data_IF_657560699331
#
_entry.id   IF_657560699331
#
_cell.length_a   1.000
_cell.length_b   1.000
_cell.length_c   1.000
_cell.angle_alpha   90.00
_cell.angle_beta   90.00
_cell.angle_gamma   90.00
#
_symmetry.space_group_name_H-M   'P 1'
#
loop_
_entity.id
_entity.type
_entity.pdbx_description
1 polymer ?
#
# COMPACT_ATOMS: atom_id res chain seq x y z
N UNK A 1 9.08 22.63 -12.45
CA UNK A 1 9.81 22.14 -11.15
C UNK A 1 9.64 20.58 -11.27
N UNK A 2 9.87 19.17 -11.89
CA UNK A 2 9.42 18.10 -11.34
C UNK A 2 8.83 18.04 -10.24
N UNK A 3 8.05 17.49 -9.45
CA UNK A 3 7.55 16.82 -8.12
C UNK A 3 8.45 16.22 -7.80
N UNK A 4 9.39 16.05 -6.47
CA UNK A 4 10.26 15.35 -6.19
C UNK A 4 9.68 13.73 -6.21
N UNK A 5 10.60 13.25 -7.10
CA UNK A 5 9.78 11.40 -7.13
C UNK A 5 9.96 11.08 -5.70
N UNK A 6 8.49 10.65 -5.23
CA UNK A 6 8.64 9.56 -4.07
C UNK A 6 9.36 8.71 -4.25
N UNK A 7 10.57 8.38 -2.70
CA UNK A 7 11.31 7.28 -3.25
C UNK A 7 11.19 5.83 -2.95
N UNK A 8 9.38 6.04 -3.42
CA UNK A 8 8.66 4.69 -3.18
C UNK A 8 8.89 4.27 -5.31
N UNK A 9 9.17 4.80 -5.91
CA UNK A 9 9.18 3.69 -7.29
C UNK A 9 9.71 2.90 -7.54
N UNK A 10 10.93 2.69 -6.67
CA UNK A 10 11.54 1.58 -6.74
C UNK A 10 11.17 0.29 -5.87
N UNK A 11 10.30 0.75 -4.90
CA UNK A 11 9.82 -0.20 -3.85
C UNK A 11 8.12 -0.71 -3.67
N UNK A 12 7.81 0.36 -4.79
CA UNK A 12 5.87 0.03 -5.41
C UNK A 12 6.68 -0.92 -6.57
N UNK A 13 5.68 -2.47 -6.34
CA UNK A 13 5.84 -2.56 -7.68
C UNK A 13 4.73 -1.76 -9.17
N UNK A 14 5.65 -1.07 -9.44
CA UNK A 14 5.42 -0.62 -10.70
C UNK A 14 4.91 -0.77 -11.73
N UNK A 15 4.19 -2.43 -11.90
CA UNK A 15 3.65 -3.24 -12.83
C UNK A 15 2.88 -4.28 -12.25
N UNK A 16 1.59 -4.63 -11.76
CA UNK A 16 0.81 -4.81 -12.26
C UNK A 16 1.16 -6.86 -12.00
N UNK A 17 1.87 -6.58 -10.83
CA UNK A 17 2.40 -8.08 -10.28
C UNK A 17 1.35 -8.38 -9.22
N UNK A 18 0.32 -9.47 -9.70
CA UNK A 18 -0.14 -10.46 -8.49
C UNK A 18 0.38 -10.23 -7.10
N UNK A 19 0.34 -9.47 -6.26
CA UNK A 19 1.19 -9.21 -5.17
C UNK A 19 1.23 -10.72 -4.60
N UNK A 20 2.07 -11.67 -4.47
CA UNK A 20 2.12 -13.56 -3.76
C UNK A 20 3.16 -13.42 -3.24
N UNK A 21 3.02 -14.17 -2.14
CA UNK A 21 4.52 -14.59 -1.55
C UNK A 21 4.75 -13.55 -1.32
N UNK A 22 6.40 -13.17 -1.03
CA UNK A 22 7.18 -12.38 -0.38
C UNK A 22 6.75 -10.86 -1.21
N UNK A 23 6.41 -10.74 -2.14
CA UNK A 23 6.06 -9.44 -2.58
C UNK A 23 4.97 -8.79 -1.93
N UNK A 24 4.23 -9.36 -1.43
CA UNK A 24 3.09 -8.70 -0.89
C UNK A 24 3.51 -8.55 0.50
N UNK A 25 4.53 -9.47 0.89
CA UNK A 25 4.64 -9.52 2.77
C UNK A 25 5.86 -7.79 2.69
N UNK A 26 6.31 -7.50 1.90
CA UNK A 26 7.91 -6.35 1.45
C UNK A 26 6.58 -5.46 1.29
N UNK A 27 5.17 -5.25 0.36
CA UNK A 27 4.90 -4.28 0.23
C UNK A 27 3.72 -3.74 1.54
N UNK A 28 3.03 -4.83 2.31
CA UNK A 28 2.16 -5.18 3.24
C UNK A 28 3.03 -4.22 4.72
N UNK A 29 4.46 -4.71 4.93
CA UNK A 29 5.41 -4.09 6.36
C UNK A 29 5.47 -2.46 5.40
N UNK A 30 5.54 -2.02 4.17
CA UNK A 30 6.33 -0.50 3.98
C UNK A 30 4.34 0.24 4.40
N UNK A 31 3.53 -0.39 3.45
CA UNK A 31 2.20 0.54 3.87
C UNK A 31 2.07 0.42 5.50
N UNK A 32 2.59 -0.53 6.77
CA UNK A 32 2.15 -0.43 8.10
C UNK A 32 3.48 0.76 8.41
N UNK A 33 4.58 0.64 7.86
CA UNK A 33 5.55 1.75 8.70
C UNK A 33 5.35 2.80 8.22
N UNK A 34 4.45 3.15 6.89
CA UNK A 34 3.81 4.30 6.74
C UNK A 34 3.06 5.02 7.06
N UNK A 35 1.82 4.01 7.49
CA UNK A 35 0.61 4.15 8.65
C UNK A 35 0.85 4.93 9.70
N UNK A 36 2.24 4.26 10.35
CA UNK A 36 2.54 4.53 11.66
C UNK A 36 3.20 5.50 11.79
N UNK A 37 3.83 6.03 10.89
CA UNK A 37 4.84 7.25 10.65
C UNK A 37 4.01 8.46 10.64
N UNK A 38 2.72 8.26 10.16
CA UNK A 38 1.91 9.32 9.52
C UNK A 38 0.75 9.59 11.45
N UNK A 39 0.76 8.49 11.89
CA UNK A 39 -0.32 8.61 13.05
C UNK A 39 0.22 9.00 14.29
N UNK A 40 1.72 8.49 13.94
CA UNK A 40 2.24 9.19 15.61
C UNK A 40 2.58 10.75 15.07
N UNK A 41 3.21 11.01 13.87
CA UNK A 41 3.42 12.50 13.74
C UNK A 41 2.07 12.94 14.02
N UNK A 42 0.62 12.41 13.94
CA UNK A 42 -0.33 13.15 13.99
C UNK A 42 -0.91 13.28 15.21
N UNK A 43 -0.38 12.45 16.48
CA UNK A 43 -0.46 12.02 17.74
C UNK A 43 -1.77 11.61 17.90
N UNK A 44 -1.95 10.62 16.70
CA UNK A 44 -3.65 9.46 16.67
C UNK A 44 -3.05 8.03 16.80
N UNK A 45 -3.78 7.66 18.19
CA UNK A 45 -3.33 6.04 18.15
C UNK A 45 -4.54 5.63 17.68
N UNK A 46 -3.89 4.51 16.69
CA UNK A 46 -4.71 3.71 15.97
C UNK A 46 -4.03 2.03 16.30
N UNK A 47 -5.29 1.34 16.10
CA UNK A 47 -5.66 -0.05 17.07
C UNK A 47 -4.51 -0.76 15.66
N UNK A 48 -4.22 -2.03 16.41
CA UNK A 48 -3.25 -2.84 15.56
C UNK A 48 -4.62 -3.40 14.90
N UNK A 49 -5.45 -3.86 15.13
CA UNK A 49 -6.21 -4.68 14.04
C UNK A 49 -7.66 -3.48 13.48
N UNK A 50 -7.61 -1.76 13.79
CA UNK A 50 -7.58 -1.00 12.44
C UNK A 50 -7.10 -1.00 11.52
N UNK A 51 -5.76 -0.83 11.60
CA UNK A 51 -4.27 -0.75 11.18
C UNK A 51 -4.07 -1.44 9.89
N UNK A 52 -4.38 -3.04 10.18
CA UNK A 52 -4.33 -4.37 9.48
C UNK A 52 -5.37 -4.36 8.79
N UNK A 53 -6.86 -4.06 9.35
CA UNK A 53 -7.64 -3.77 8.15
C UNK A 53 -7.74 -2.81 7.37
N UNK A 54 -6.88 -1.59 7.43
CA UNK A 54 -7.60 -0.26 6.49
C UNK A 54 -5.96 -0.86 5.49
N UNK A 55 -5.04 -1.39 5.46
CA UNK A 55 -3.96 -2.31 5.28
C UNK A 55 -4.33 -3.40 4.13
N UNK A 56 -5.46 -4.19 4.66
CA UNK A 56 -5.62 -5.12 3.84
C UNK A 56 -6.93 -4.65 2.35
N UNK A 57 -7.50 -3.35 3.29
CA UNK A 57 -8.47 -3.36 2.59
C UNK A 57 -7.77 -2.73 1.00
N UNK A 58 -6.87 -1.46 1.13
CA UNK A 58 -5.98 -0.92 0.46
C UNK A 58 -5.69 -1.79 -0.83
N UNK A 59 -4.88 -2.80 0.30
CA UNK A 59 -4.48 -4.02 -1.14
C UNK A 59 -5.22 -4.29 -2.24
N UNK A 60 -6.75 -4.84 -1.11
CA UNK A 60 -7.58 -5.26 -2.08
C UNK A 60 -8.32 -3.79 -2.90
N UNK A 61 -8.39 -2.99 -3.03
CA UNK A 61 -8.98 -1.83 -3.71
C UNK A 61 -7.80 -1.93 -4.81
N UNK A 62 -6.72 -1.62 -4.83
CA UNK A 62 -5.41 -2.08 -5.74
C UNK A 62 -5.74 -2.81 -6.63
N UNK A 63 -6.17 -3.88 -5.98
CA UNK A 63 -6.10 -5.71 -6.92
C UNK A 63 -7.10 -5.28 -7.72
N UNK A 64 -8.50 -4.74 -7.13
CA UNK A 64 -9.52 -4.42 -8.20
C UNK A 64 -9.74 -3.51 -9.14
N UNK A 65 -9.15 -2.56 -8.90
CA UNK A 65 -8.38 -1.28 -9.82
C UNK A 65 -7.07 -1.72 -11.17
N UNK A 66 -6.59 -2.75 -10.40
CA UNK A 66 -5.79 -3.62 -11.52
C UNK A 66 -6.58 -4.74 -12.15
N UNK A 67 -7.59 -5.46 -11.88
CA UNK A 67 -8.52 -6.12 -12.72
C UNK A 67 -9.59 -5.36 -14.01
N UNK A 68 -10.29 -4.30 -13.02
CA UNK A 68 -10.85 -3.02 -13.68
C UNK A 68 -10.11 -2.41 -15.36
N UNK A 69 -8.83 -2.15 -15.23
CA UNK A 69 -7.85 -1.91 -15.84
C UNK A 69 -7.59 -3.03 -17.09
N UNK A 70 -7.39 -4.24 -16.82
CA UNK A 70 -6.77 -4.92 -17.81
C UNK A 70 -7.65 -6.14 -18.12
N UNK A 71 -8.77 -6.13 -17.78
CA UNK A 71 -9.89 -7.71 -17.72
C UNK A 71 -11.08 -6.95 -18.08
N UNK A 72 -11.25 -5.64 -17.69
CA UNK A 72 -12.86 -4.86 -17.76
C UNK A 72 -13.80 -5.72 -17.37
N UNK A 73 -14.64 -4.59 -16.48
CA UNK A 73 -15.61 -5.08 -16.19
C UNK A 73 -17.16 -4.81 -16.90
#
# INVERSE_FOLDING_TARGET
VLPPALPLNDIIPTTSRNYNGRDLELYRSLLERVARLFTNRRGKDISEDQLNKDINDLIDFERKLYDAQHFGY
#
